data_IF_882059655664
#
_entry.id   IF_882059655664
#
_cell.length_a   1.000
_cell.length_b   1.000
_cell.length_c   1.000
_cell.angle_alpha   90.00
_cell.angle_beta   90.00
_cell.angle_gamma   90.00
#
_symmetry.space_group_name_H-M   'P 1'
#
loop_
_entity.id
_entity.type
_entity.pdbx_description
1 polymer ?
#
# COMPACT_ATOMS: atom_id res chain seq x y z
N UNK A 1 -2.95 18.72 65.68
CA UNK A 1 -3.88 19.87 65.65
C UNK A 1 -4.01 20.63 64.57
N UNK A 2 -2.45 20.80 63.67
CA UNK A 2 -1.89 21.64 62.62
C UNK A 2 -2.19 20.89 61.10
N UNK A 3 -1.91 19.87 61.02
CA UNK A 3 -2.20 19.13 60.02
C UNK A 3 -3.54 19.32 59.27
N UNK A 4 -5.06 19.15 59.69
CA UNK A 4 -6.30 19.31 59.45
C UNK A 4 -6.38 20.70 59.51
N UNK A 5 -6.13 21.34 59.97
CA UNK A 5 -6.14 23.31 59.30
C UNK A 5 -5.18 23.39 58.39
N UNK A 6 -4.26 23.25 57.67
CA UNK A 6 -3.27 23.08 57.07
C UNK A 6 -4.40 22.73 55.53
N UNK A 7 -5.22 21.30 55.60
CA UNK A 7 -6.19 20.06 54.78
C UNK A 7 -7.09 21.23 54.36
N UNK A 8 -7.73 22.31 55.34
CA UNK A 8 -8.79 22.60 55.45
C UNK A 8 -8.72 24.11 54.36
N UNK A 9 -7.42 24.55 54.74
CA UNK A 9 -7.35 25.68 54.36
C UNK A 9 -7.27 25.61 52.45
N UNK A 10 -6.01 24.64 52.23
CA UNK A 10 -6.14 24.04 50.70
C UNK A 10 -7.11 23.61 50.16
N UNK A 11 -8.39 22.94 50.77
CA UNK A 11 -9.20 22.71 49.84
C UNK A 11 -10.46 23.96 49.69
N UNK A 12 -10.09 24.60 50.73
CA UNK A 12 -11.06 25.91 50.26
C UNK A 12 -10.18 26.61 49.41
N UNK A 13 -9.58 27.06 49.19
CA UNK A 13 -8.35 27.41 48.23
C UNK A 13 -8.81 26.91 46.46
N UNK A 14 -8.33 25.34 46.40
CA UNK A 14 -8.69 24.19 45.36
C UNK A 14 -9.97 24.75 45.19
N UNK A 15 -10.93 24.64 45.92
CA UNK A 15 -12.23 25.08 45.54
C UNK A 15 -12.78 26.61 44.46
N UNK A 16 -11.57 27.46 45.16
CA UNK A 16 -12.11 29.15 44.42
C UNK A 16 -11.09 29.07 43.32
N UNK A 17 -9.91 28.52 43.13
CA UNK A 17 -9.57 28.27 41.51
C UNK A 17 -9.75 27.47 41.05
N UNK A 18 -10.84 26.44 41.22
CA UNK A 18 -11.40 25.50 40.03
C UNK A 18 -12.41 26.73 39.63
N UNK A 19 -13.25 27.61 40.76
CA UNK A 19 -14.60 28.02 39.92
C UNK A 19 -13.95 29.34 39.12
N UNK A 20 -12.32 29.89 39.30
CA UNK A 20 -12.07 30.63 38.59
C UNK A 20 -11.66 30.23 37.11
N UNK A 21 -11.20 28.66 37.29
CA UNK A 21 -10.94 28.22 35.82
C UNK A 21 -11.79 28.20 35.18
N UNK A 22 -13.00 27.67 35.29
CA UNK A 22 -14.63 27.65 34.85
C UNK A 22 -14.99 28.65 34.17
N UNK A 23 -14.22 29.74 34.58
CA UNK A 23 -14.66 31.27 34.00
C UNK A 23 -13.49 31.46 32.48
N UNK A 24 -12.53 30.75 32.65
CA UNK A 24 -11.29 30.61 31.59
C UNK A 24 -10.24 31.92 33.00
N UNK A 25 -10.19 31.89 33.74
CA UNK A 25 -9.02 32.62 34.47
C UNK A 25 -8.43 32.05 35.17
N UNK A 26 -6.98 31.17 34.90
CA UNK A 26 -5.94 30.37 35.54
C UNK A 26 -5.41 30.96 36.56
N UNK A 27 -5.30 30.70 37.74
CA UNK A 27 -4.54 31.10 38.76
C UNK A 27 -3.33 30.59 39.47
N UNK A 28 -2.31 30.88 39.51
CA UNK A 28 -0.88 30.17 39.81
C UNK A 28 -1.12 30.71 41.67
N UNK A 29 -1.57 30.37 42.63
CA UNK A 29 -1.30 29.99 43.96
C UNK A 29 -0.77 28.96 44.95
N UNK A 30 -0.65 27.73 44.43
CA UNK A 30 0.51 26.39 44.96
C UNK A 30 1.36 26.98 45.40
N UNK A 31 2.41 26.99 46.40
CA UNK A 31 3.78 27.02 46.16
C UNK A 31 4.49 25.97 46.72
N UNK A 32 5.48 25.45 46.72
CA UNK A 32 5.97 24.27 47.55
C UNK A 32 6.23 24.29 49.03
N UNK A 33 5.78 25.55 49.61
CA UNK A 33 5.37 25.87 51.15
C UNK A 33 4.15 26.06 51.08
N UNK A 34 2.86 26.48 50.63
CA UNK A 34 2.00 26.57 50.63
C UNK A 34 0.85 25.09 49.79
N UNK A 35 0.40 24.54 50.09
CA UNK A 35 -0.22 23.67 49.18
C UNK A 35 0.34 22.89 48.12
N UNK A 36 1.32 23.01 48.31
CA UNK A 36 2.05 22.15 46.95
C UNK A 36 1.41 21.15 46.95
N UNK A 37 1.38 20.39 45.61
CA UNK A 37 0.89 19.33 44.48
C UNK A 37 2.70 18.68 43.90
N UNK A 38 2.57 17.59 43.71
CA UNK A 38 4.07 17.02 43.19
C UNK A 38 3.09 15.71 42.14
N UNK A 39 3.93 16.81 40.99
CA UNK A 39 3.82 15.76 39.97
C UNK A 39 4.60 14.82 39.13
N UNK A 40 4.55 13.45 38.82
CA UNK A 40 5.92 13.19 38.28
C UNK A 40 6.60 13.15 36.95
N UNK A 41 7.54 13.04 36.57
CA UNK A 41 7.77 12.70 35.52
C UNK A 41 7.54 13.98 34.47
N UNK A 42 8.40 14.90 34.83
CA UNK A 42 8.16 16.44 34.42
C UNK A 42 7.10 17.03 34.08
N UNK A 43 5.71 16.45 34.55
CA UNK A 43 4.59 17.22 34.86
C UNK A 43 4.24 18.42 35.62
N UNK A 44 3.30 19.56 35.41
CA UNK A 44 3.42 20.42 36.24
C UNK A 44 1.71 20.22 37.03
N UNK A 45 1.48 20.72 38.02
CA UNK A 45 -0.19 20.93 38.49
C UNK A 45 -0.89 21.79 37.83
N UNK A 46 -1.78 21.96 37.52
CA UNK A 46 -2.71 22.68 36.50
C UNK A 46 -4.21 22.64 37.37
N UNK A 47 -5.03 23.25 37.68
CA UNK A 47 -6.06 23.20 38.30
C UNK A 47 -7.30 23.42 37.01
N UNK A 48 -6.97 23.00 35.89
CA UNK A 48 -7.51 23.15 34.68
C UNK A 48 -7.07 21.95 33.70
N UNK A 49 -6.17 20.93 33.73
CA UNK A 49 -5.90 20.35 32.85
C UNK A 49 -6.67 20.11 31.36
N UNK A 50 -6.22 20.37 30.18
CA UNK A 50 -6.75 19.78 29.16
C UNK A 50 -7.20 18.47 28.82
N UNK A 51 -8.09 17.98 28.55
CA UNK A 51 -8.97 16.80 27.90
C UNK A 51 -8.40 16.05 26.90
N UNK A 52 -7.80 17.00 25.82
CA UNK A 52 -6.91 16.40 25.07
C UNK A 52 -5.08 16.66 25.15
N UNK A 53 -4.45 16.45 25.80
CA UNK A 53 -3.18 16.68 26.73
C UNK A 53 -1.75 16.87 24.94
N UNK A 54 -1.45 17.42 24.97
CA UNK A 54 -0.33 17.64 23.74
C UNK A 54 0.39 16.32 23.97
N UNK A 55 0.16 15.71 23.04
CA UNK A 55 1.03 14.19 22.85
C UNK A 55 2.02 14.38 21.76
N UNK A 56 3.20 13.30 21.62
CA UNK A 56 3.70 13.41 20.75
C UNK A 56 3.29 12.79 19.35
N UNK A 57 2.10 11.92 19.60
CA UNK A 57 1.23 11.66 18.56
C UNK A 57 0.34 12.82 17.93
N UNK A 58 0.20 14.11 18.58
CA UNK A 58 -0.73 15.46 18.14
C UNK A 58 0.30 16.45 17.94
N UNK A 59 1.60 16.62 17.92
CA UNK A 59 2.67 17.07 17.12
C UNK A 59 1.96 17.99 15.95
N UNK A 60 1.95 19.43 16.28
CA UNK A 60 1.49 20.23 14.72
C UNK A 60 0.21 19.90 14.31
N UNK A 61 -0.80 19.54 14.85
CA UNK A 61 -2.58 18.71 14.71
C UNK A 61 -2.92 19.18 15.85
N UNK A 62 -2.38 20.05 17.22
CA UNK A 62 -2.90 20.51 18.34
C UNK A 62 -3.49 21.83 18.46
N UNK A 63 -5.18 21.23 18.76
CA UNK A 63 -5.77 22.72 18.91
C UNK A 63 -6.18 22.36 20.21
N UNK A 64 -6.05 23.74 21.17
CA UNK A 64 -6.43 23.40 22.48
C UNK A 64 -7.71 24.04 22.53
N UNK A 65 -8.24 24.90 21.90
CA UNK A 65 -9.47 25.64 22.07
C UNK A 65 -10.92 25.14 22.48
N UNK A 66 -11.07 23.42 21.82
CA UNK A 66 -12.25 22.79 22.65
C UNK A 66 -12.33 21.83 23.24
N UNK A 67 -11.11 21.76 24.04
CA UNK A 67 -10.46 20.62 24.56
C UNK A 67 -10.37 21.18 26.34
N UNK A 68 -10.70 22.25 26.81
CA UNK A 68 -10.44 22.89 27.82
C UNK A 68 -12.09 24.15 28.78
N UNK A 69 -12.52 22.79 28.06
CA UNK A 69 -14.76 23.33 28.21
C UNK A 69 -15.12 23.00 29.84
N UNK A 70 -14.53 21.58 30.27
CA UNK A 70 -14.93 21.27 31.41
C UNK A 70 -13.31 21.02 32.41
N UNK A 71 -12.86 21.83 33.10
CA UNK A 71 -11.73 21.93 33.89
C UNK A 71 -11.89 21.03 35.22
N UNK A 72 -10.88 20.31 34.85
CA UNK A 72 -10.64 19.16 36.00
C UNK A 72 -8.91 19.25 36.19
N UNK A 73 -8.63 19.48 37.89
CA UNK A 73 -7.60 19.82 38.50
C UNK A 73 -6.91 18.47 38.23
N UNK A 74 -5.29 18.65 37.75
CA UNK A 74 -4.43 17.56 37.85
C UNK A 74 -3.04 18.09 36.86
N UNK A 75 -2.72 17.13 36.82
CA UNK A 75 -1.16 17.28 36.49
C UNK A 75 -0.90 17.12 34.97
N UNK A 76 -0.64 18.21 34.10
CA UNK A 76 -0.52 17.73 32.46
C UNK A 76 1.55 18.66 32.60
N UNK A 77 1.53 18.38 30.74
CA UNK A 77 3.06 18.73 30.47
C UNK A 77 3.10 20.04 30.78
N UNK A 78 4.09 20.87 30.55
CA UNK A 78 4.15 22.28 30.32
C UNK A 78 4.08 22.49 29.37
N UNK A 79 3.66 23.89 28.88
CA UNK A 79 3.88 24.63 27.31
C UNK A 79 4.74 24.33 27.18
N UNK A 80 5.01 24.07 25.82
CA UNK A 80 5.67 23.95 24.64
C UNK A 80 6.26 21.83 24.82
N UNK A 81 5.96 21.38 25.63
CA UNK A 81 6.41 19.97 25.98
C UNK A 81 5.13 19.61 25.34
N UNK A 82 5.66 17.75 25.10
CA UNK A 82 4.71 17.05 24.72
C UNK A 82 4.33 15.44 25.65
N UNK A 83 3.42 15.05 25.87
CA UNK A 83 2.93 13.89 26.55
C UNK A 83 3.46 12.54 25.91
N UNK A 84 4.45 11.60 26.23
CA UNK A 84 4.67 10.08 25.83
C UNK A 84 5.23 9.71 26.95
N UNK A 85 4.61 8.33 27.19
CA UNK A 85 5.00 7.05 27.92
C UNK A 85 4.60 8.03 29.75
N UNK A 86 3.94 8.63 29.91
CA UNK A 86 3.82 9.81 30.94
C UNK A 86 5.12 10.18 31.24
N UNK A 87 5.82 10.72 30.07
CA UNK A 87 7.36 11.62 30.17
C UNK A 87 6.47 13.01 29.73
N UNK A 88 7.30 14.05 29.86
CA UNK A 88 7.20 15.37 28.91
C UNK A 88 8.28 15.51 28.20
N UNK A 89 8.44 15.67 27.15
CA UNK A 89 9.13 15.39 26.36
C UNK A 89 9.18 16.82 24.70
N UNK A 90 10.90 17.68 24.64
CA UNK A 90 10.52 18.58 23.65
C UNK A 90 10.36 18.06 22.54
N UNK A 91 9.15 18.76 21.49
CA UNK A 91 9.66 18.13 20.21
C UNK A 91 10.21 17.55 19.37
N UNK A 92 12.04 18.27 19.35
CA UNK A 92 12.80 16.98 18.37
C UNK A 92 13.02 15.83 19.37
N UNK A 93 12.81 15.52 20.90
CA UNK A 93 12.80 14.01 21.25
C UNK A 93 11.36 13.00 21.21
N UNK A 94 10.38 13.64 20.36
CA UNK A 94 9.08 13.09 20.38
C UNK A 94 9.50 11.69 19.22
N UNK A 95 9.59 10.32 19.39
CA UNK A 95 9.18 9.28 19.14
C UNK A 95 8.60 9.56 17.44
N UNK A 96 8.70 8.71 16.14
CA UNK A 96 7.80 8.55 15.62
C UNK A 96 7.50 7.08 15.71
N UNK A 97 6.38 6.78 14.84
CA UNK A 97 5.66 5.10 15.24
C UNK A 97 5.61 5.01 13.36
N UNK A 98 5.71 3.89 13.04
CA UNK A 98 5.80 3.16 11.85
C UNK A 98 4.83 1.75 11.66
N UNK A 99 4.09 1.02 11.94
CA UNK A 99 3.70 0.04 11.63
C UNK A 99 4.12 -0.84 13.19
N UNK A 100 3.05 -0.20 14.32
CA UNK A 100 3.01 -0.22 15.32
C UNK A 100 4.88 -0.52 16.11
N UNK A 101 5.83 -0.40 15.42
CA UNK A 101 7.33 0.08 15.67
C UNK A 101 7.61 1.45 16.03
N UNK A 102 8.55 1.68 17.27
CA UNK A 102 8.84 3.20 17.38
C UNK A 102 9.96 2.87 17.17
N UNK A 103 10.03 4.50 16.82
CA UNK A 103 11.77 4.81 16.22
C UNK A 103 12.10 6.20 16.80
N UNK A 104 13.12 5.96 17.56
CA UNK A 104 14.15 7.50 18.03
C UNK A 104 14.22 8.78 16.79
N UNK A 105 14.17 9.99 16.95
CA UNK A 105 14.03 11.08 16.20
C UNK A 105 15.61 10.62 15.53
N UNK A 106 15.56 11.00 14.35
CA UNK A 106 16.58 10.96 13.69
C UNK A 106 16.81 9.46 12.78
N UNK A 107 16.22 8.65 13.26
CA UNK A 107 15.97 7.03 12.79
C UNK A 107 15.30 7.35 11.25
N UNK A 108 16.24 6.45 10.07
CA UNK A 108 15.68 6.31 8.80
C UNK A 108 14.67 5.27 9.07
N UNK A 109 13.62 5.12 8.16
CA UNK A 109 12.87 4.22 7.48
C UNK A 109 12.82 4.63 6.05
N UNK A 110 13.25 3.25 5.30
CA UNK A 110 12.64 3.25 3.62
C UNK A 110 11.31 2.72 3.35
N UNK A 111 10.57 3.71 2.71
CA UNK A 111 9.33 3.56 2.10
C UNK A 111 9.28 3.39 1.02
N UNK A 112 9.35 2.21 -0.14
CA UNK A 112 9.12 2.06 -1.87
C UNK A 112 10.52 2.62 -1.71
N UNK A 113 10.79 3.39 -2.71
CA UNK A 113 12.13 4.51 -3.14
C UNK A 113 12.17 5.53 -1.97
N UNK A 114 11.24 5.77 -1.36
CA UNK A 114 11.65 7.20 -0.51
C UNK A 114 12.41 7.03 0.87
N UNK A 115 13.36 7.70 1.38
CA UNK A 115 13.81 7.67 2.34
C UNK A 115 12.52 8.81 3.40
N UNK A 116 12.01 7.82 4.86
CA UNK A 116 11.84 8.99 5.45
C UNK A 116 12.61 9.03 6.88
N UNK A 117 12.72 10.13 7.07
CA UNK A 117 13.26 10.31 8.63
C UNK A 117 12.43 10.80 9.68
N UNK A 118 13.27 10.38 10.66
CA UNK A 118 11.74 10.74 11.82
C UNK A 118 12.25 12.02 12.78
N UNK A 119 11.22 13.17 12.27
CA UNK A 119 11.85 14.65 13.55
C UNK A 119 10.31 14.89 13.96
N UNK A 120 10.63 15.06 14.94
CA UNK A 120 9.63 16.05 15.96
C UNK A 120 8.46 14.82 15.83
N UNK A 121 8.63 14.01 16.25
CA UNK A 121 7.44 12.80 16.15
C UNK A 121 6.64 12.65 14.79
N UNK A 122 7.20 13.11 13.78
CA UNK A 122 6.36 12.93 12.20
C UNK A 122 7.89 12.19 11.48
N UNK A 123 7.11 11.62 10.42
CA UNK A 123 7.91 11.14 9.09
C UNK A 123 7.97 12.04 8.15
N UNK A 124 9.30 12.51 7.68
CA UNK A 124 9.46 13.48 6.93
C UNK A 124 10.11 12.46 5.98
N UNK A 125 9.84 12.59 4.83
CA UNK A 125 9.68 11.39 3.71
C UNK A 125 10.29 12.29 2.36
N UNK A 126 11.37 11.68 1.21
CA UNK A 126 11.51 12.44 0.10
C UNK A 126 10.23 11.96 -0.80
N UNK A 127 10.18 13.01 -1.89
CA UNK A 127 8.62 12.62 -2.66
C UNK A 127 9.37 12.01 -4.36
N UNK A 128 10.04 11.50 -4.27
CA UNK A 128 10.33 10.59 -5.49
C UNK A 128 9.62 9.60 -5.68
N UNK A 129 9.51 9.71 -7.25
CA UNK A 129 8.67 8.94 -7.64
C UNK A 129 9.15 7.57 -7.83
N UNK A 130 8.68 6.05 -7.59
CA UNK A 130 8.95 4.95 -7.56
C UNK A 130 8.25 4.25 -8.72
N UNK A 131 9.08 3.55 -9.14
CA UNK A 131 9.19 2.73 -10.16
C UNK A 131 7.74 1.42 -9.29
N UNK A 132 6.32 0.92 -10.10
CA UNK A 132 5.61 0.44 -10.10
C UNK A 132 5.29 -0.67 -10.86
N UNK A 133 4.52 -1.97 -10.30
CA UNK A 133 4.86 -3.46 -10.41
C UNK A 133 3.16 -3.36 -11.06
N UNK A 134 2.72 -3.92 -11.98
CA UNK A 134 1.61 -4.31 -12.45
C UNK A 134 1.78 -6.45 -12.53
N UNK A 135 0.70 -6.92 -12.19
CA UNK A 135 0.94 -8.13 -12.36
C UNK A 135 -0.11 -9.26 -12.61
N UNK A 136 0.09 -10.16 -13.83
CA UNK A 136 -1.34 -10.62 -13.95
C UNK A 136 -1.05 -12.08 -13.78
N UNK A 137 -1.67 -12.90 -12.84
CA UNK A 137 -1.50 -13.99 -11.89
C UNK A 137 -2.59 -15.01 -12.13
N UNK A 138 -2.08 -16.33 -12.28
CA UNK A 138 -3.13 -17.43 -11.77
C UNK A 138 -4.05 -17.15 -13.40
N UNK A 139 -5.24 -17.20 -12.97
CA UNK A 139 -6.18 -17.09 -14.15
C UNK A 139 -7.22 -15.48 -14.46
N UNK A 140 -6.17 -15.38 -14.71
CA UNK A 140 -6.37 -13.82 -15.27
C UNK A 140 -6.81 -12.36 -14.69
N UNK A 141 -5.96 -13.03 -13.14
CA UNK A 141 -5.89 -11.57 -12.17
C UNK A 141 -5.10 -10.82 -12.11
N UNK A 142 -5.77 -9.51 -12.45
CA UNK A 142 -4.47 -8.63 -12.59
C UNK A 142 -4.54 -7.57 -11.12
N UNK A 143 -3.34 -6.86 -11.00
CA UNK A 143 -3.23 -5.61 -10.67
C UNK A 143 -2.30 -4.33 -11.11
N UNK A 144 -2.98 -3.39 -11.44
CA UNK A 144 -2.61 -2.47 -11.93
C UNK A 144 -1.02 -1.71 -11.31
N UNK A 145 -0.36 -0.72 -11.85
CA UNK A 145 0.50 -0.09 -11.36
C UNK A 145 -0.08 0.21 -9.74
N UNK A 146 -0.80 0.72 -9.85
CA UNK A 146 -1.53 1.44 -8.76
C UNK A 146 -2.05 0.82 -8.19
N UNK A 147 -2.51 0.01 -7.78
CA UNK A 147 -3.02 -1.09 -6.84
C UNK A 147 -4.38 -1.43 -6.98
N UNK A 148 -5.01 -1.17 -8.53
CA UNK A 148 -6.50 -1.79 -8.10
C UNK A 148 -6.09 -3.20 -8.83
N UNK A 149 -6.69 -3.98 -8.29
CA UNK A 149 -7.50 -5.09 -8.09
C UNK A 149 -8.20 -5.60 -9.38
N UNK A 150 -8.61 -6.65 -10.19
CA UNK A 150 -9.37 -7.22 -10.74
C UNK A 150 -9.38 -8.44 -11.93
N UNK A 151 -10.17 -9.56 -11.89
CA UNK A 151 -10.25 -10.34 -12.57
C UNK A 151 -11.14 -10.69 -13.96
N UNK A 152 -10.37 -10.46 -14.95
CA UNK A 152 -11.10 -10.57 -15.95
C UNK A 152 -10.73 -12.40 -17.16
N UNK A 153 -12.22 -12.74 -17.23
CA UNK A 153 -12.05 -13.98 -18.28
C UNK A 153 -12.13 -13.96 -19.94
N UNK A 154 -10.82 -13.23 -20.45
CA UNK A 154 -11.40 -12.85 -21.79
C UNK A 154 -10.02 -13.98 -22.67
N UNK A 155 -10.70 -14.69 -23.94
CA UNK A 155 -9.90 -15.37 -24.44
C UNK A 155 -9.88 -14.87 -26.19
N UNK A 156 -8.17 -13.95 -25.93
CA UNK A 156 -7.71 -12.76 -26.79
C UNK A 156 -6.54 -12.97 -26.30
N UNK A 157 -6.16 -11.76 -27.27
CA UNK A 157 -4.58 -11.09 -27.27
C UNK A 157 -5.15 -9.16 -26.70
N UNK A 158 -4.54 -9.23 -24.97
CA UNK A 158 -5.22 -8.18 -24.71
C UNK A 158 -4.21 -7.10 -24.55
N UNK A 159 -3.65 -5.66 -24.72
CA UNK A 159 -3.07 -4.52 -24.58
C UNK A 159 -2.71 -4.62 -23.16
N UNK A 160 -1.78 -5.03 -22.20
CA UNK A 160 -1.63 -4.51 -21.06
C UNK A 160 -0.77 -3.23 -20.74
N UNK A 161 0.37 -3.04 -21.29
CA UNK A 161 0.61 -1.84 -21.64
C UNK A 161 1.06 -1.49 -22.98
N UNK A 162 0.84 -0.16 -23.28
CA UNK A 162 1.49 0.78 -24.25
C UNK A 162 1.46 2.30 -23.70
N UNK A 163 2.70 2.70 -24.09
CA UNK A 163 3.24 4.10 -24.26
C UNK A 163 2.81 4.73 -25.51
N UNK A 164 1.47 5.26 -24.62
CA UNK A 164 0.41 5.99 -25.66
C UNK A 164 1.95 7.66 -26.80
N UNK A 165 2.26 8.37 -25.95
CA UNK A 165 2.75 8.83 -25.77
C UNK A 165 3.94 9.17 -26.56
N UNK A 166 4.58 8.26 -26.63
CA UNK A 166 6.56 8.41 -27.27
C UNK A 166 6.64 7.18 -27.84
N UNK A 167 5.57 5.82 -28.00
CA UNK A 167 5.20 4.91 -28.72
C UNK A 167 6.26 4.04 -28.60
N UNK A 168 7.04 3.88 -27.22
CA UNK A 168 8.55 3.24 -27.23
C UNK A 168 8.54 1.70 -26.46
N UNK A 169 6.91 1.64 -25.78
CA UNK A 169 6.79 0.22 -25.34
C UNK A 169 5.47 -0.11 -25.60
N UNK A 170 5.15 -1.53 -26.05
CA UNK A 170 3.80 -1.96 -26.05
C UNK A 170 4.17 -3.56 -25.37
N UNK A 171 2.99 -3.80 -24.58
CA UNK A 171 3.21 -5.11 -24.09
C UNK A 171 1.69 -6.15 -24.47
N UNK A 172 1.58 -6.77 -25.10
CA UNK A 172 0.26 -7.46 -24.87
C UNK A 172 0.48 -8.81 -24.54
N UNK A 173 -0.71 -9.30 -23.55
CA UNK A 173 -1.04 -10.78 -23.54
C UNK A 173 -2.14 -11.52 -23.69
N UNK A 174 -1.55 -13.03 -24.71
CA UNK A 174 -2.42 -13.70 -24.87
C UNK A 174 -3.03 -14.71 -24.21
N UNK A 175 -4.30 -14.60 -23.87
CA UNK A 175 -5.20 -15.70 -23.21
C UNK A 175 -5.78 -16.76 -24.05
N UNK A 176 -5.76 -17.59 -23.56
CA UNK A 176 -6.19 -18.60 -24.10
C UNK A 176 -7.33 -19.23 -22.91
N UNK A 177 -8.11 -20.25 -23.56
CA UNK A 177 -8.93 -21.28 -22.55
C UNK A 177 -7.85 -22.13 -22.12
N UNK A 178 -7.93 -22.58 -20.54
CA UNK A 178 -7.06 -23.53 -20.35
C UNK A 178 -7.40 -24.66 -19.13
N UNK A 179 -8.55 -25.01 -19.93
CA UNK A 179 -10.03 -26.20 -19.05
C UNK A 179 -9.94 -25.72 -17.74
N UNK A 180 -11.18 -26.68 -17.80
CA UNK A 180 -11.94 -26.61 -16.70
C UNK A 180 -13.55 -25.68 -16.37
N UNK A 181 -14.36 -25.82 -15.54
CA UNK A 181 -15.65 -25.30 -15.55
C UNK A 181 -15.85 -23.64 -15.98
N UNK A 182 -16.13 -23.25 -16.56
CA UNK A 182 -16.90 -22.03 -16.60
C UNK A 182 -15.78 -21.05 -17.77
N UNK A 183 -15.11 -21.68 -18.88
CA UNK A 183 -14.51 -21.45 -19.81
C UNK A 183 -13.03 -20.14 -19.14
N UNK A 184 -12.28 -20.94 -18.36
CA UNK A 184 -11.04 -19.95 -17.79
C UNK A 184 -10.02 -19.62 -18.55
N UNK A 185 -9.47 -18.52 -18.69
CA UNK A 185 -8.63 -17.57 -19.26
C UNK A 185 -7.71 -18.10 -18.41
N UNK A 186 -6.32 -18.31 -19.21
CA UNK A 186 -4.55 -18.29 -18.81
C UNK A 186 -3.82 -17.01 -19.98
N UNK A 187 -3.02 -16.78 -19.21
CA UNK A 187 -2.51 -16.33 -19.85
C UNK A 187 -1.10 -17.16 -20.26
N UNK A 188 -0.84 -17.48 -21.80
CA UNK A 188 0.23 -18.59 -22.27
C UNK A 188 1.17 -18.08 -23.19
N UNK A 189 1.35 -16.23 -23.54
CA UNK A 189 2.29 -15.76 -23.59
C UNK A 189 2.38 -14.50 -23.99
N UNK A 190 3.25 -13.94 -23.79
CA UNK A 190 3.75 -12.23 -23.90
C UNK A 190 4.63 -11.48 -25.05
N UNK A 191 3.97 -10.83 -25.61
CA UNK A 191 4.62 -10.00 -26.70
C UNK A 191 4.82 -8.91 -26.16
N UNK A 192 6.26 -8.74 -26.43
CA UNK A 192 7.02 -7.35 -26.04
C UNK A 192 7.44 -6.68 -27.07
N UNK A 193 6.74 -5.37 -27.45
CA UNK A 193 7.20 -5.06 -28.56
C UNK A 193 8.20 -3.78 -28.26
N UNK A 194 9.52 -3.04 -28.41
CA UNK A 194 10.26 -2.13 -28.33
C UNK A 194 11.08 -1.48 -29.52
N UNK A 195 10.65 -0.42 -29.97
CA UNK A 195 10.67 0.40 -31.16
C UNK A 195 10.13 -0.44 -32.05
N UNK A 196 11.32 -1.45 -32.73
CA UNK A 196 11.20 -2.29 -34.03
C UNK A 196 11.10 -3.68 -33.62
N UNK A 197 11.62 -4.12 -32.61
CA UNK A 197 12.28 -5.48 -32.17
C UNK A 197 11.06 -5.90 -31.86
N UNK A 198 10.57 -7.03 -31.95
CA UNK A 198 9.24 -7.86 -31.46
C UNK A 198 9.50 -9.00 -30.44
N UNK A 199 9.45 -9.17 -29.49
CA UNK A 199 9.95 -10.52 -28.58
C UNK A 199 8.59 -11.34 -28.02
N UNK A 200 8.69 -11.90 -28.25
CA UNK A 200 7.35 -13.38 -27.41
C UNK A 200 7.75 -14.13 -26.71
N UNK A 201 7.48 -14.23 -25.02
CA UNK A 201 8.01 -15.32 -24.46
C UNK A 201 6.37 -15.72 -24.25
N UNK A 202 6.93 -17.63 -24.53
CA UNK A 202 6.10 -18.15 -24.23
C UNK A 202 6.16 -19.65 -22.94
N UNK A 203 4.85 -20.11 -22.90
CA UNK A 203 4.80 -21.44 -21.60
C UNK A 203 6.14 -22.14 -21.74
N UNK A 204 6.41 -22.70 -23.43
CA UNK A 204 7.30 -23.75 -23.65
C UNK A 204 8.87 -23.11 -22.97
N UNK A 205 9.27 -21.45 -22.66
CA UNK A 205 10.10 -20.94 -21.74
C UNK A 205 11.32 -21.20 -23.43
N UNK A 206 11.04 -20.76 -24.91
CA UNK A 206 11.68 -20.66 -25.74
C UNK A 206 11.27 -19.36 -26.18
N UNK A 207 12.01 -18.45 -25.84
CA UNK A 207 11.58 -16.86 -26.70
C UNK A 207 11.83 -17.10 -28.12
N UNK A 208 11.17 -16.35 -28.80
CA UNK A 208 11.17 -15.59 -29.85
C UNK A 208 11.59 -14.23 -30.16
N UNK A 209 12.70 -13.79 -31.40
CA UNK A 209 12.93 -12.29 -31.49
C UNK A 209 12.32 -12.39 -33.08
N UNK A 210 12.02 -11.26 -33.65
CA UNK A 210 10.96 -11.14 -34.30
C UNK A 210 10.63 -12.28 -35.61
N UNK A 211 9.58 -12.93 -34.89
CA UNK A 211 9.16 -14.85 -35.00
C UNK A 211 10.57 -15.67 -34.86
N UNK A 212 11.67 -15.19 -34.90
CA UNK A 212 12.81 -16.39 -34.63
C UNK A 212 12.94 -16.80 -33.37
N UNK A 213 13.36 -17.87 -33.17
CA UNK A 213 13.83 -18.46 -31.53
C UNK A 213 14.96 -17.92 -31.30
N UNK A 214 15.06 -17.96 -30.38
CA UNK A 214 16.33 -17.25 -30.00
C UNK A 214 17.46 -18.23 -28.89
N UNK A 215 18.98 -18.37 -28.68
CA UNK A 215 19.58 -18.77 -27.62
C UNK A 215 19.23 -17.72 -26.50
N UNK A 216 19.28 -18.38 -25.14
CA UNK A 216 19.20 -17.90 -23.87
C UNK A 216 21.20 -17.77 -23.47
N UNK A 217 21.46 -16.88 -23.10
CA UNK A 217 21.23 -15.55 -22.88
C UNK A 217 21.24 -14.71 -24.44
N UNK A 218 19.96 -14.09 -24.55
CA UNK A 218 19.92 -13.08 -25.47
C UNK A 218 20.54 -11.44 -25.15
N UNK A 219 21.26 -10.92 -25.55
CA UNK A 219 21.77 -9.72 -25.33
C UNK A 219 21.55 -8.78 -26.40
N UNK A 220 20.93 -7.44 -26.18
CA UNK A 220 21.53 -6.63 -27.36
C UNK A 220 21.74 -5.30 -26.91
N UNK A 221 22.26 -4.03 -27.28
CA UNK A 221 22.43 -2.79 -26.62
C UNK A 221 20.81 -2.55 -25.98
N UNK A 222 19.86 -2.70 -26.37
CA UNK A 222 18.08 -2.31 -26.38
C UNK A 222 17.73 -3.09 -25.44
N UNK A 223 18.17 -4.77 -25.27
CA UNK A 223 17.26 -5.24 -24.64
C UNK A 223 17.80 -6.53 -24.14
N UNK A 224 17.67 -7.28 -23.12
CA UNK A 224 18.36 -8.55 -22.98
C UNK A 224 17.11 -9.48 -22.38
N UNK A 225 17.61 -10.80 -22.42
CA UNK A 225 16.54 -11.82 -22.10
C UNK A 225 17.17 -12.91 -21.80
N UNK A 226 17.08 -13.38 -20.17
CA UNK A 226 17.84 -14.24 -20.04
C UNK A 226 16.76 -15.43 -18.83
N UNK A 227 17.55 -16.38 -18.46
CA UNK A 227 16.90 -17.17 -17.76
C UNK A 227 17.22 -16.93 -16.20
N UNK A 228 16.33 -16.79 -15.09
CA UNK A 228 16.98 -16.38 -13.73
C UNK A 228 16.65 -17.17 -12.69
N UNK A 229 15.88 -18.15 -13.44
CA UNK A 229 15.91 -19.84 -12.59
C UNK A 229 14.87 -21.07 -13.01
N UNK A 230 15.13 -21.97 -13.16
CA UNK A 230 14.60 -22.94 -13.97
C UNK A 230 12.75 -22.90 -14.50
N UNK A 231 12.26 -21.97 -13.76
CA UNK A 231 10.89 -21.58 -14.29
C UNK A 231 10.63 -19.96 -14.57
N UNK A 232 11.37 -19.07 -14.67
CA UNK A 232 11.28 -17.89 -14.82
C UNK A 232 12.65 -16.99 -15.68
N UNK A 233 12.12 -16.47 -16.57
CA UNK A 233 12.67 -15.72 -18.06
C UNK A 233 12.78 -14.33 -16.90
N UNK A 234 13.67 -13.22 -17.24
CA UNK A 234 14.05 -12.14 -17.39
C UNK A 234 14.18 -11.44 -18.84
N UNK A 235 13.05 -10.42 -19.08
CA UNK A 235 13.19 -9.57 -20.41
C UNK A 235 13.55 -8.45 -19.39
N UNK A 236 14.88 -7.42 -20.20
CA UNK A 236 15.02 -6.22 -19.92
C UNK A 236 15.65 -5.33 -20.70
N UNK A 237 14.63 -3.90 -20.52
CA UNK A 237 14.93 -3.05 -21.66
C UNK A 237 14.91 -1.92 -21.03
N UNK A 238 14.62 -0.66 -22.00
CA UNK A 238 15.07 1.06 -21.54
C UNK A 238 13.76 1.11 -20.31
N UNK A 239 14.18 1.33 -19.22
CA UNK A 239 13.18 1.48 -17.96
C UNK A 239 11.82 0.82 -17.76
N UNK A 240 11.87 -0.44 -18.33
CA UNK A 240 10.72 -1.66 -18.28
C UNK A 240 12.00 -2.78 -17.76
N UNK A 241 11.21 -4.07 -17.02
CA UNK A 241 11.19 -5.12 -17.28
C UNK A 241 10.88 -5.87 -16.61
N UNK A 242 10.35 -7.19 -17.47
CA UNK A 242 9.10 -8.24 -17.26
C UNK A 242 10.21 -9.90 -16.29
N UNK A 243 9.29 -10.03 -15.40
CA UNK A 243 9.46 -11.64 -14.82
C UNK A 243 8.21 -12.01 -15.30
N UNK A 244 9.04 -13.67 -16.14
CA UNK A 244 7.62 -14.47 -16.74
C UNK A 244 8.30 -15.67 -16.42
N UNK A 245 6.69 -16.73 -16.13
CA UNK A 245 6.87 -17.70 -15.24
C UNK A 245 6.53 -18.93 -16.13
N UNK A 246 7.13 -19.38 -16.82
CA UNK A 246 6.97 -20.91 -17.55
C UNK A 246 6.15 -21.59 -17.08
N UNK A 247 5.84 -22.18 -15.92
CA UNK A 247 5.04 -23.01 -14.80
C UNK A 247 3.99 -23.05 -14.56
N UNK A 248 3.87 -21.86 -13.89
CA UNK A 248 3.03 -21.27 -13.32
C UNK A 248 2.47 -19.77 -13.92
N UNK A 249 1.74 -19.50 -15.03
CA UNK A 249 2.05 -18.61 -16.14
C UNK A 249 1.53 -17.29 -14.67
N UNK A 250 2.07 -16.40 -14.68
CA UNK A 250 2.50 -15.27 -13.95
C UNK A 250 3.35 -14.22 -14.84
N UNK A 251 3.16 -13.44 -14.79
CA UNK A 251 3.90 -11.96 -15.36
C UNK A 251 3.60 -10.51 -14.43
N UNK A 252 4.95 -10.39 -14.28
CA UNK A 252 5.46 -9.24 -13.58
C UNK A 252 5.66 -7.93 -14.59
N UNK A 253 5.00 -6.97 -15.03
CA UNK A 253 6.15 -5.79 -15.21
C UNK A 253 6.53 -4.45 -14.32
N UNK A 254 7.28 -4.38 -14.09
CA UNK A 254 7.64 -3.38 -13.72
C UNK A 254 8.45 -1.88 -14.52
N UNK A 255 7.43 -0.76 -14.35
CA UNK A 255 8.26 0.34 -15.25
C UNK A 255 8.72 1.36 -14.32
N UNK A 256 9.88 1.89 -14.79
CA UNK A 256 10.94 3.18 -14.37
C UNK A 256 9.30 4.44 -14.04
N UNK A 257 9.58 5.42 -13.14
CA UNK A 257 8.92 6.63 -13.24
C UNK A 257 8.95 7.14 -14.72
N UNK A 258 9.80 7.55 -15.20
CA UNK A 258 9.98 7.91 -16.64
C UNK A 258 8.51 7.69 -17.58
N UNK A 259 8.01 6.73 -17.41
CA UNK A 259 6.57 5.79 -18.07
C UNK A 259 5.52 6.25 -17.49
N UNK A 260 5.25 7.24 -16.48
CA UNK A 260 4.24 7.55 -15.42
C UNK A 260 3.58 8.91 -16.67
N UNK A 261 2.20 8.35 -16.13
CA UNK A 261 1.41 9.16 -17.33
C UNK A 261 1.49 9.25 -18.55
N UNK A 262 2.51 8.22 -18.97
CA UNK A 262 1.76 7.74 -20.23
C UNK A 262 1.72 6.62 -20.85
N UNK A 263 1.92 5.97 -20.37
CA UNK A 263 1.06 4.14 -20.29
C UNK A 263 -0.54 4.23 -20.30
N UNK A 264 -1.33 3.12 -20.87
CA UNK A 264 -2.34 2.76 -20.82
C UNK A 264 -2.65 1.01 -21.27
N UNK A 265 -3.47 0.91 -20.83
CA UNK A 265 -3.72 -1.04 -20.71
C UNK A 265 -4.48 -1.35 -19.74
N UNK A 266 -4.33 -2.65 -19.96
CA UNK A 266 -5.54 -3.55 -18.47
C UNK A 266 -4.20 -3.17 -17.02
N UNK A 267 -3.10 -2.72 -16.87
CA UNK A 267 -2.25 -2.31 -16.29
C UNK A 267 -2.68 -0.92 -15.72
N UNK A 268 -3.66 -0.45 -16.21
CA UNK A 268 -3.65 1.35 -15.74
C UNK A 268 -2.99 2.20 -16.42
N UNK A 269 -2.82 3.39 -15.63
CA UNK A 269 -2.49 4.58 -16.00
C UNK A 269 -1.20 4.97 -15.91
N UNK A 270 -0.69 4.00 -14.79
CA UNK A 270 0.85 4.52 -13.90
C UNK A 270 0.80 5.77 -13.43
N UNK A 271 -0.16 6.81 -12.62
CA UNK A 271 -0.22 7.65 -12.01
C UNK A 271 -0.47 8.23 -10.48
N UNK A 272 -0.31 6.50 -9.78
CA UNK A 272 -0.30 6.41 -8.34
C UNK A 272 -1.39 6.65 -7.71
N UNK A 273 -2.59 7.14 -9.11
CA UNK A 273 -3.97 7.02 -8.24
C UNK A 273 -4.83 5.89 -8.95
N UNK A 274 -5.01 5.26 -8.30
CA UNK A 274 -6.00 3.70 -8.71
C UNK A 274 -7.41 4.09 -9.38
N UNK A 275 -8.18 5.10 -8.79
CA UNK A 275 -9.33 5.33 -9.45
C UNK A 275 -9.95 6.13 -10.58
N UNK A 276 -8.26 5.95 -11.92
CA UNK A 276 -8.53 6.49 -13.16
C UNK A 276 -8.11 4.96 -13.92
N UNK A 277 -7.56 4.30 -13.47
CA UNK A 277 -7.20 2.53 -14.23
C UNK A 277 -7.70 2.13 -14.85
N UNK A 278 -8.99 2.75 -15.23
CA UNK A 278 -10.46 2.03 -16.14
C UNK A 278 -10.33 2.89 -17.03
N UNK A 279 -9.20 3.54 -17.57
CA UNK A 279 -9.39 4.83 -18.70
C UNK A 279 -8.64 3.84 -19.94
N UNK A 280 -9.69 4.22 -20.88
CA UNK A 280 -9.73 3.60 -22.54
C UNK A 280 -8.96 3.95 -23.43
N UNK A 281 -8.53 3.37 -24.30
CA UNK A 281 -7.92 3.66 -25.48
C UNK A 281 -8.46 5.21 -25.81
N UNK A 282 -9.44 5.58 -25.70
CA UNK A 282 -10.07 7.26 -26.26
C UNK A 282 -10.14 8.60 -25.06
N UNK A 283 -9.17 7.77 -23.86
CA UNK A 283 -8.44 8.64 -22.37
C UNK A 283 -9.56 8.97 -21.55
N UNK A 284 -11.06 8.33 -22.14
CA UNK A 284 -12.23 8.50 -21.08
C UNK A 284 -12.23 7.42 -20.02
N UNK A 285 -12.53 7.20 -18.90
CA UNK A 285 -12.87 6.03 -18.13
C UNK A 285 -14.13 5.36 -17.82
N UNK A 286 -13.84 4.45 -18.01
CA UNK A 286 -15.17 3.41 -17.42
C UNK A 286 -15.53 3.30 -15.96
N UNK A 287 -16.58 2.81 -15.89
CA UNK A 287 -17.22 2.25 -14.44
C UNK A 287 -17.12 0.66 -14.28
N UNK A 288 -17.40 0.09 -15.60
CA UNK A 288 -17.79 -1.37 -15.42
C UNK A 288 -16.30 -2.15 -15.96
N UNK A 289 -16.18 -3.02 -15.61
CA UNK A 289 -14.61 -3.97 -15.71
C UNK A 289 -14.93 -4.23 -17.25
N UNK A 290 -15.58 -5.09 -17.79
CA UNK A 290 -15.67 -5.39 -19.17
C UNK A 290 -16.01 -4.23 -19.86
N UNK A 291 -16.53 -2.97 -19.80
CA UNK A 291 -17.00 -1.77 -20.61
C UNK A 291 -14.81 -1.07 -21.01
N UNK A 292 -14.52 -1.44 -20.07
CA UNK A 292 -13.04 -1.04 -20.01
C UNK A 292 -12.29 -2.30 -20.77
N UNK A 293 -12.51 -3.47 -20.23
CA UNK A 293 -11.27 -4.40 -20.45
C UNK A 293 -11.14 -5.41 -22.04
N UNK A 294 -12.84 -4.61 -22.80
CA UNK A 294 -13.49 -5.40 -24.31
C UNK A 294 -12.39 -3.90 -25.01
N UNK A 295 -12.37 -3.21 -24.96
CA UNK A 295 -11.75 -1.50 -25.12
C UNK A 295 -10.17 -2.04 -26.07
N UNK A 296 -9.19 -2.87 -25.01
CA UNK A 296 -8.07 -3.24 -24.93
C UNK A 296 -7.70 -4.49 -26.04
N UNK A 297 -9.01 -4.86 -26.94
CA UNK A 297 -8.65 -6.50 -27.47
C UNK A 297 -7.87 -5.78 -28.54
N UNK A 298 -6.22 -6.79 -29.06
CA UNK A 298 -5.52 -6.44 -29.79
C UNK A 298 -6.33 -6.34 -31.49
N UNK A 299 -7.28 -7.67 -31.77
CA UNK A 299 -7.90 -7.92 -32.47
C UNK A 299 -9.21 -7.44 -32.59
N UNK A 300 -10.02 -6.79 -33.38
CA UNK A 300 -11.37 -6.77 -33.53
C UNK A 300 -12.42 -7.88 -33.96
N UNK A 301 -11.38 -9.28 -34.31
CA UNK A 301 -11.78 -10.28 -34.73
C UNK A 301 -12.68 -10.98 -33.32
N UNK A 302 -11.87 -10.77 -32.36
CA UNK A 302 -12.24 -10.94 -30.51
C UNK A 302 -13.61 -10.96 -30.33
N UNK A 303 -14.17 -12.10 -29.68
CA UNK A 303 -15.86 -11.56 -29.28
C UNK A 303 -15.66 -10.61 -28.30
N UNK A 304 -16.54 -9.77 -27.58
CA UNK A 304 -16.53 -9.29 -26.32
C UNK A 304 -16.67 -10.66 -25.28
N UNK A 305 -15.79 -9.84 -24.48
CA UNK A 305 -16.42 -11.12 -22.86
C UNK A 305 -16.68 -10.31 -22.12
N UNK A 306 -17.62 -11.58 -21.24
CA UNK A 306 -19.16 -10.42 -20.20
C UNK A 306 -19.06 -11.15 -19.08
N UNK A 307 -19.48 -10.49 -18.53
CA UNK A 307 -19.51 -11.08 -16.62
C UNK A 307 -19.88 -12.35 -16.48
N UNK A 308 -19.14 -13.08 -16.04
CA UNK A 308 -19.09 -14.81 -15.87
C UNK A 308 -19.06 -14.79 -14.34
N UNK A 309 -20.11 -15.39 -13.38
CA UNK A 309 -20.18 -14.87 -12.30
C UNK A 309 -20.26 -16.73 -11.76
N UNK A 310 -18.97 -17.39 -12.01
CA UNK A 310 -18.44 -18.79 -11.34
C UNK A 310 -17.75 -18.37 -9.86
N UNK A 311 -17.77 -18.98 -9.08
CA UNK A 311 -17.09 -19.29 -7.75
C UNK A 311 -16.75 -20.24 -7.95
N UNK A 312 -15.52 -20.94 -8.22
CA UNK A 312 -15.22 -21.76 -8.07
C UNK A 312 -15.33 -22.90 -7.17
N UNK A 313 -15.04 -22.42 -5.76
CA UNK A 313 -15.75 -23.13 -4.26
C UNK A 313 -16.67 -23.77 -4.54
N UNK A 314 -18.05 -22.81 -4.84
CA UNK A 314 -19.46 -22.79 -5.23
C UNK A 314 -19.77 -23.68 -6.22
N UNK A 315 -18.93 -24.40 -7.36
CA UNK A 315 -18.88 -25.51 -8.13
C UNK A 315 -18.29 -26.34 -7.95
N UNK A 316 -17.26 -26.64 -6.82
CA UNK A 316 -16.72 -27.88 -6.56
C UNK A 316 -16.73 -27.62 -4.58
N UNK A 317 -17.76 -27.91 -4.51
CA UNK A 317 -17.99 -28.25 -2.91
C UNK A 317 -17.07 -28.79 -2.09
N UNK A 318 -17.01 -30.04 -2.86
CA UNK A 318 -16.15 -31.04 -2.74
C UNK A 318 -14.67 -30.57 -2.13
N UNK A 319 -14.25 -29.60 -3.27
CA UNK A 319 -12.80 -29.11 -2.76
C UNK A 319 -12.82 -28.21 -2.18
N UNK A 320 -13.76 -27.09 -1.43
CA UNK A 320 -13.57 -26.14 -0.95
C UNK A 320 -13.08 -26.50 0.92
N UNK A 321 -13.01 -26.90 1.33
CA UNK A 321 -12.58 -27.66 2.31
C UNK A 321 -11.01 -27.49 2.43
N UNK A 322 -10.37 -28.18 1.50
CA UNK A 322 -9.37 -28.54 0.72
C UNK A 322 -8.37 -26.82 0.65
N UNK A 323 -9.40 -26.19 0.00
CA UNK A 323 -9.00 -25.16 -0.34
C UNK A 323 -8.90 -24.19 0.12
N UNK A 324 -9.73 -23.85 1.47
CA UNK A 324 -10.15 -23.15 2.63
C UNK A 324 -8.76 -23.59 3.31
N UNK A 325 -8.45 -24.89 3.71
CA UNK A 325 -7.07 -25.13 4.75
C UNK A 325 -5.82 -24.72 4.18
N UNK A 326 -5.35 -25.26 2.79
CA UNK A 326 -4.22 -24.55 1.85
C UNK A 326 -4.15 -23.25 2.00
N UNK A 327 -5.52 -22.64 2.06
CA UNK A 327 -5.09 -21.05 2.01
C UNK A 327 -5.29 -20.32 3.40
N UNK A 328 -5.51 -21.17 4.08
CA UNK A 328 -5.17 -20.63 5.38
C UNK A 328 -3.59 -20.47 6.10
N UNK A 329 -3.26 -21.17 5.61
CA UNK A 329 -1.57 -21.36 6.42
C UNK A 329 -0.79 -19.93 5.29
N UNK A 330 -1.50 -19.61 4.36
CA UNK A 330 -0.75 -17.95 4.16
C UNK A 330 -1.25 -17.05 4.93
N UNK A 331 -2.25 -17.49 5.68
CA UNK A 331 -2.48 -16.49 6.80
C UNK A 331 -2.47 -16.80 8.43
N UNK A 332 -1.31 -17.62 8.17
CA UNK A 332 -1.04 -18.35 9.18
C UNK A 332 0.53 -18.12 10.25
N UNK A 333 1.01 -18.01 11.26
CA UNK A 333 1.75 -17.38 11.74
C UNK A 333 3.06 -17.10 11.26
N UNK A 334 3.26 -18.24 10.16
CA UNK A 334 4.71 -18.14 9.23
C UNK A 334 4.99 -17.05 8.40
N UNK A 335 3.54 -16.73 7.81
CA UNK A 335 3.74 -15.83 7.18
C UNK A 335 3.11 -13.84 7.84
N UNK A 336 3.16 -13.94 9.51
CA UNK A 336 2.48 -12.77 9.98
C UNK A 336 3.70 -11.54 9.73
N UNK A 337 4.95 -11.78 9.73
CA UNK A 337 5.95 -10.98 9.72
C UNK A 337 5.88 -10.34 8.39
N UNK A 338 5.32 -10.88 6.78
CA UNK A 338 5.34 -10.80 5.73
C UNK A 338 4.12 -10.07 5.66
N UNK A 339 3.13 -10.22 6.25
CA UNK A 339 1.21 -9.31 6.71
C UNK A 339 1.74 -8.45 7.07
N UNK A 340 2.23 -8.22 8.15
CA UNK A 340 2.25 -6.97 8.57
C UNK A 340 3.30 -5.73 7.91
N UNK A 341 4.09 -6.14 7.53
CA UNK A 341 5.26 -5.67 6.16
C UNK A 341 4.01 -5.38 4.83
N UNK A 342 3.20 -5.71 4.40
CA UNK A 342 2.36 -5.47 3.40
C UNK A 342 1.15 -4.48 3.47
N UNK A 343 0.75 -5.08 4.94
CA UNK A 343 -1.32 -4.39 5.31
C UNK A 343 -1.47 -3.09 4.68
N UNK A 344 -0.17 -1.99 4.62
CA UNK A 344 -0.78 -1.05 3.89
C UNK A 344 -1.39 -1.05 2.50
N UNK A 345 -1.26 -1.93 1.90
CA UNK A 345 -1.95 -2.46 0.51
C UNK A 345 -2.74 -3.70 0.93
N UNK A 346 -4.17 -3.83 0.87
CA UNK A 346 -5.03 -5.18 1.32
C UNK A 346 -3.73 -6.26 0.09
N UNK A 347 -3.02 -6.77 0.79
CA UNK A 347 -2.58 -8.13 -0.53
C UNK A 347 -3.35 -9.50 -0.29
N UNK A 348 -4.57 -9.40 -1.39
CA UNK A 348 -5.20 -10.53 -1.57
C UNK A 348 -3.61 -11.33 -1.86
N UNK A 349 -3.33 -12.25 -1.29
CA UNK A 349 -2.53 -13.22 -2.19
C UNK A 349 -3.20 -14.20 -3.01
N UNK A 350 -3.17 -14.13 -4.14
CA UNK A 350 -4.22 -15.17 -4.80
C UNK A 350 -3.95 -16.50 -5.03
N UNK A 351 -4.44 -17.16 -3.68
CA UNK A 351 -4.63 -18.44 -4.24
C UNK A 351 -4.82 -19.33 -4.96
N UNK A 352 -3.87 -20.66 -5.32
CA UNK A 352 -4.86 -21.50 -6.21
C UNK A 352 -6.26 -22.03 -6.01
N UNK A 353 -6.46 -21.68 -7.52
CA UNK A 353 -7.85 -22.35 -7.89
C UNK A 353 -8.09 -23.68 -7.15
N UNK A 354 -9.30 -24.31 -7.13
CA UNK A 354 -9.64 -26.04 -6.65
C UNK A 354 -9.76 -26.61 -7.85
N UNK A 355 -9.73 -25.78 -9.00
CA UNK A 355 -9.47 -26.17 -10.32
C UNK A 355 -8.05 -26.88 -10.85
N UNK A 356 -7.58 -26.28 -10.46
CA UNK A 356 -6.04 -26.53 -10.82
C UNK A 356 -5.39 -27.48 -10.00
N UNK A 357 -5.50 -28.52 -9.09
CA UNK A 357 -4.94 -28.84 -8.24
C UNK A 357 -5.76 -30.52 -8.85
N UNK A 358 -4.34 -30.76 -9.87
CA UNK A 358 -4.65 -32.53 -10.58
C UNK A 358 -3.83 -32.97 -9.35
#
# INVERSE_FOLDING_TARGET
PGQDRTASVCQTFASYARECSQKKITITWRKTSFCGKDCLMGKQYSDCVSACPASCASVGSYDDGQCREECVSGCECPAGLYLEDGRCLPEEECPCYHRRQRYSPGQVIKQRCNQCTCLGGRWRCSQDQCAAECSVVGHSHYVTFDGRRFSFQGECEYVLVQDYMDGKLLISGENEDCGGPGAVSCLRAVSVTVHKTSVKLQTSGDPTVDGQTVTLPFLTPDLSIRRVSSTHLLLQTFGAHLIWNVEFPSLYITLQPTFADKVRGLCGTYNWNQNDDFTTPEGDSEAGLYDFTNKFKVSSACPDAGPRSLDPCGMYTQRREYAEEACALISGDVFQVQITRKSGTSSQIYCPSPATIQ
#
